data_IF_608437659576
#
_entry.id   IF_608437659576
#
_cell.length_a   1.000
_cell.length_b   1.000
_cell.length_c   1.000
_cell.angle_alpha   90.00
_cell.angle_beta   90.00
_cell.angle_gamma   90.00
#
_symmetry.space_group_name_H-M   'P 1'
#
loop_
_entity.id
_entity.type
_entity.pdbx_description
1 polymer ?
#
# COMPACT_ATOMS: atom_id res chain seq x y z
N UNK A 1 31.60 10.93 42.51
CA UNK A 1 30.35 9.50 42.28
C UNK A 1 30.52 8.67 41.48
N UNK A 2 31.27 7.44 41.09
CA UNK A 2 31.52 6.54 40.06
C UNK A 2 29.93 6.28 39.88
N UNK A 3 29.82 6.70 38.70
CA UNK A 3 28.39 6.02 38.76
C UNK A 3 28.69 3.94 38.28
N UNK A 4 28.34 3.46 39.15
CA UNK A 4 27.98 1.87 38.94
C UNK A 4 27.47 1.59 37.75
N UNK A 5 28.61 0.91 37.00
CA UNK A 5 28.61 0.28 35.68
C UNK A 5 27.22 -0.58 35.84
N UNK A 6 26.19 -0.22 34.70
CA UNK A 6 25.47 -1.36 34.83
C UNK A 6 25.97 -2.17 34.52
N UNK A 7 25.43 -3.62 34.81
CA UNK A 7 26.18 -5.41 34.33
C UNK A 7 25.18 -5.57 33.53
N UNK A 8 23.68 -5.24 32.93
CA UNK A 8 23.01 -5.33 31.69
C UNK A 8 23.51 -4.45 30.43
N UNK A 9 24.26 -3.35 30.41
CA UNK A 9 24.92 -2.92 29.67
C UNK A 9 26.33 -3.18 29.04
N UNK A 10 26.51 -3.97 30.23
CA UNK A 10 28.50 -4.74 29.68
C UNK A 10 28.20 -6.24 28.50
N UNK A 11 29.03 -5.94 27.51
CA UNK A 11 29.08 -7.18 26.11
C UNK A 11 27.86 -7.26 26.29
N UNK A 12 26.77 -6.30 26.02
CA UNK A 12 25.66 -6.70 25.44
C UNK A 12 25.69 -6.30 24.37
N UNK A 13 26.71 -5.71 23.08
CA UNK A 13 26.46 -4.76 21.74
C UNK A 13 25.56 -5.75 20.97
N UNK A 14 24.49 -4.43 20.54
CA UNK A 14 23.94 -5.24 19.29
C UNK A 14 24.75 -5.34 18.34
N UNK A 15 24.27 -6.63 17.49
CA UNK A 15 25.09 -7.03 16.50
C UNK A 15 24.18 -7.70 15.55
N UNK A 16 24.70 -8.76 14.63
CA UNK A 16 23.49 -9.65 13.50
C UNK A 16 22.96 -10.46 14.10
N UNK A 17 23.53 -10.77 15.23
CA UNK A 17 22.44 -12.47 15.89
C UNK A 17 21.63 -11.68 17.32
N UNK A 18 21.41 -10.56 17.36
CA UNK A 18 20.91 -10.21 18.58
C UNK A 18 19.74 -8.89 18.31
N UNK A 19 20.20 -8.65 16.68
CA UNK A 19 19.65 -6.91 16.68
C UNK A 19 19.44 -7.22 15.33
N UNK A 20 18.24 -6.85 14.84
CA UNK A 20 17.34 -6.29 13.93
C UNK A 20 16.65 -5.22 13.51
N UNK A 21 16.78 -4.22 12.76
CA UNK A 21 15.83 -3.09 13.25
C UNK A 21 14.41 -3.39 12.62
N UNK A 22 13.47 -3.14 13.26
CA UNK A 22 12.24 -2.70 12.72
C UNK A 22 11.37 -2.48 11.78
N UNK A 23 11.37 -3.18 11.06
CA UNK A 23 10.72 -2.79 9.38
C UNK A 23 9.96 -3.79 8.88
N UNK A 24 8.97 -3.06 8.16
CA UNK A 24 7.43 -3.71 8.07
C UNK A 24 7.78 -5.05 6.40
N UNK A 25 9.27 -4.60 5.68
CA UNK A 25 9.70 -5.10 4.47
C UNK A 25 9.63 -6.49 5.17
N UNK A 26 10.38 -6.93 6.34
CA UNK A 26 10.48 -8.17 7.01
C UNK A 26 9.44 -9.06 6.41
N UNK A 27 7.73 -8.50 6.69
CA UNK A 27 7.02 -9.35 6.30
C UNK A 27 6.86 -9.84 5.62
N UNK A 28 6.99 -8.93 3.95
CA UNK A 28 6.70 -9.79 2.34
C UNK A 28 7.95 -11.02 2.51
N UNK A 29 9.35 -10.75 3.03
CA UNK A 29 10.39 -11.90 2.89
C UNK A 29 9.68 -12.74 3.84
N UNK A 30 9.58 -12.60 4.91
CA UNK A 30 8.90 -13.92 5.81
C UNK A 30 8.05 -14.61 4.86
N UNK A 31 6.98 -14.04 4.51
CA UNK A 31 5.84 -14.80 4.16
C UNK A 31 6.22 -15.49 2.61
N UNK A 32 7.12 -14.76 1.67
CA UNK A 32 7.91 -15.59 0.62
C UNK A 32 8.40 -16.95 1.08
N UNK A 33 9.04 -16.66 1.90
CA UNK A 33 10.07 -17.66 2.69
C UNK A 33 9.08 -19.16 3.20
N UNK A 34 8.53 -18.80 3.95
CA UNK A 34 7.37 -19.65 4.77
C UNK A 34 6.02 -20.04 3.95
N UNK A 35 5.39 -19.18 2.92
CA UNK A 35 4.77 -19.48 2.61
C UNK A 35 4.79 -19.21 1.13
N UNK A 36 5.37 -19.78 -0.18
CA UNK A 36 5.98 -19.41 -1.48
C UNK A 36 4.96 -19.38 -1.94
N UNK A 37 3.89 -20.45 -1.78
CA UNK A 37 3.13 -20.74 -3.37
C UNK A 37 1.56 -20.48 -3.19
N UNK A 38 1.46 -19.44 -1.37
CA UNK A 38 0.22 -19.13 -1.47
C UNK A 38 -0.12 -17.76 -1.92
N UNK A 39 -1.19 -17.93 -2.32
CA UNK A 39 -1.93 -16.25 -2.99
C UNK A 39 -1.57 -15.24 -2.18
N UNK A 40 -0.70 -13.96 -2.78
CA UNK A 40 0.03 -12.88 -1.95
C UNK A 40 -1.46 -11.59 -2.93
N UNK A 41 -1.43 -11.52 -4.38
CA UNK A 41 -2.30 -11.08 -5.30
C UNK A 41 -3.27 -11.02 -5.55
N UNK A 42 -4.33 -10.68 -5.94
CA UNK A 42 -5.40 -10.63 -6.75
C UNK A 42 -5.76 -9.59 -7.84
N UNK A 43 -5.60 -9.78 -9.24
CA UNK A 43 -6.82 -8.15 -9.92
C UNK A 43 -7.17 -8.75 -11.07
N UNK A 44 -7.94 -9.14 -11.29
CA UNK A 44 -8.77 -9.42 -12.06
C UNK A 44 -8.34 -11.04 -12.73
N UNK A 45 -7.93 -11.41 -13.84
CA UNK A 45 -7.01 -12.54 -14.01
C UNK A 45 -5.78 -12.47 -13.40
N UNK A 46 -4.81 -11.65 -12.86
CA UNK A 46 -3.20 -11.87 -12.42
C UNK A 46 -3.51 -12.20 -11.30
N UNK A 47 -2.70 -13.06 -10.86
CA UNK A 47 -2.83 -13.48 -9.57
C UNK A 47 -0.69 -14.21 -9.55
N UNK A 48 -0.40 -13.62 -7.93
CA UNK A 48 0.54 -13.54 -7.88
C UNK A 48 0.73 -14.10 -6.54
N UNK A 49 1.91 -15.40 -6.16
CA UNK A 49 1.83 -15.93 -4.91
C UNK A 49 2.79 -14.99 -3.98
N UNK A 50 3.19 -15.28 -2.93
CA UNK A 50 3.87 -14.83 -2.21
C UNK A 50 5.42 -14.55 -2.71
N UNK A 51 6.06 -15.23 -3.13
CA UNK A 51 7.62 -15.60 -3.67
C UNK A 51 7.54 -14.79 -4.79
N UNK A 52 6.39 -14.80 -5.65
CA UNK A 52 6.13 -13.87 -7.01
C UNK A 52 6.05 -12.21 -6.86
N UNK A 53 5.26 -12.09 -5.81
CA UNK A 53 5.14 -10.64 -5.04
C UNK A 53 6.50 -10.45 -4.56
N UNK A 54 7.43 -11.26 -3.78
CA UNK A 54 8.29 -10.56 -3.05
C UNK A 54 9.35 -10.32 -4.40
N UNK A 55 9.72 -11.28 -5.22
CA UNK A 55 10.30 -11.29 -6.29
C UNK A 55 10.43 -10.08 -7.42
N UNK A 56 9.31 -9.41 -7.34
CA UNK A 56 8.56 -8.32 -8.08
C UNK A 56 9.19 -7.10 -7.39
N UNK A 57 8.73 -6.92 -6.62
CA UNK A 57 9.01 -6.47 -4.98
C UNK A 57 10.62 -5.86 -5.66
N UNK A 58 11.56 -6.80 -5.14
CA UNK A 58 13.35 -7.05 -5.50
C UNK A 58 12.89 -6.59 -7.02
N UNK A 59 13.03 -6.83 -7.91
CA UNK A 59 12.97 -6.17 -9.08
C UNK A 59 12.94 -4.70 -9.10
N UNK A 60 11.50 -4.37 -8.62
CA UNK A 60 11.11 -2.49 -8.46
C UNK A 60 12.42 -1.98 -7.84
N UNK A 61 12.80 -2.65 -6.55
CA UNK A 61 14.08 -1.95 -5.86
C UNK A 61 14.97 -1.97 -6.25
N UNK A 62 15.79 -3.03 -7.15
CA UNK A 62 16.99 -3.32 -7.93
C UNK A 62 17.12 -2.07 -9.43
N UNK A 63 16.11 -2.27 -10.27
CA UNK A 63 15.75 -1.28 -11.55
C UNK A 63 15.91 0.03 -10.63
N UNK A 64 15.38 0.62 -9.63
CA UNK A 64 15.13 1.52 -9.09
C UNK A 64 16.51 2.24 -8.94
N UNK A 65 17.20 1.23 -7.87
CA UNK A 65 18.69 1.80 -8.02
C UNK A 65 19.14 1.55 -8.68
N UNK A 66 19.35 0.73 -9.58
CA UNK A 66 20.38 1.11 -11.15
C UNK A 66 19.79 2.32 -12.10
N UNK A 67 19.00 3.39 -11.42
CA UNK A 67 18.67 4.61 -11.46
C UNK A 67 18.84 5.78 -10.69
N UNK A 68 19.91 5.40 -9.92
CA UNK A 68 20.47 6.28 -8.52
C UNK A 68 19.70 6.37 -7.85
N UNK A 69 18.37 5.54 -7.63
CA UNK A 69 17.36 6.47 -6.31
C UNK A 69 17.56 5.22 -5.33
N UNK A 70 17.41 5.89 -4.10
CA UNK A 70 18.21 4.73 -2.74
C UNK A 70 17.86 6.00 -1.59
N UNK A 71 18.76 5.87 -1.03
CA UNK A 71 18.34 6.92 0.53
C UNK A 71 18.27 8.10 0.25
N UNK A 72 17.27 8.60 1.28
CA UNK A 72 16.55 9.88 1.01
C UNK A 72 15.83 10.37 0.21
N UNK A 73 15.83 9.64 -0.99
CA UNK A 73 15.15 9.76 -2.63
C UNK A 73 13.61 9.66 -2.32
N UNK A 74 13.23 10.28 -2.98
CA UNK A 74 11.61 10.17 -3.34
C UNK A 74 11.11 9.66 -4.15
N UNK A 75 10.26 8.43 -4.30
CA UNK A 75 9.71 7.80 -5.48
C UNK A 75 8.03 7.82 -5.34
N UNK A 76 7.02 8.84 -5.98
CA UNK A 76 5.96 9.21 -6.19
C UNK A 76 5.04 8.34 -7.11
N UNK A 77 3.79 7.70 -6.01
CA UNK A 77 3.23 6.88 -7.05
C UNK A 77 1.73 7.28 -7.15
N UNK A 78 0.89 7.61 -8.02
CA UNK A 78 -0.76 7.98 -8.23
C UNK A 78 -1.09 6.62 -9.15
N UNK A 79 -1.36 6.09 -8.55
CA UNK A 79 -2.12 4.66 -9.01
C UNK A 79 -3.61 4.47 -8.01
N UNK A 80 -4.42 3.35 -9.30
CA UNK A 80 -5.50 3.22 -8.51
C UNK A 80 -4.96 1.87 -8.13
N UNK A 81 -6.07 1.23 -7.11
CA UNK A 81 -5.72 -0.13 -6.36
C UNK A 81 -5.35 -1.48 -7.11
N UNK A 82 -4.40 -1.42 -7.46
CA UNK A 82 -3.31 -2.30 -8.59
C UNK A 82 -2.68 -3.12 -7.53
N UNK A 83 -1.88 -4.13 -8.36
CA UNK A 83 -0.32 -5.09 -7.54
C UNK A 83 0.66 -3.82 -7.97
N UNK A 84 0.77 -3.26 -8.66
CA UNK A 84 1.90 -2.13 -8.90
C UNK A 84 1.92 -1.61 -7.78
N UNK A 85 0.44 -1.04 -7.16
CA UNK A 85 0.90 0.24 -5.91
C UNK A 85 0.47 -0.69 -4.78
N UNK A 86 0.65 -2.14 -4.48
CA UNK A 86 1.05 -2.87 -3.27
C UNK A 86 2.38 -2.84 -3.32
N UNK A 87 3.04 -3.44 -4.68
CA UNK A 87 4.07 -3.88 -4.74
C UNK A 87 5.38 -2.19 -4.72
N UNK A 88 4.53 -1.32 -5.23
CA UNK A 88 5.14 -0.21 -4.49
C UNK A 88 5.32 0.50 -2.28
N UNK A 89 4.58 -0.57 -2.13
CA UNK A 89 4.85 0.02 -0.45
C UNK A 89 6.08 -0.91 -0.09
N UNK A 90 6.49 -2.09 -0.86
CA UNK A 90 7.78 -3.00 -0.81
C UNK A 90 9.19 -2.32 -1.15
N UNK A 91 9.08 -2.49 -2.52
CA UNK A 91 9.74 -2.22 -3.98
C UNK A 91 10.74 -0.87 -3.55
N UNK A 92 9.47 -0.03 -3.37
CA UNK A 92 10.26 1.42 -3.13
C UNK A 92 11.53 1.49 -1.98
N UNK A 93 10.89 1.18 -0.47
CA UNK A 93 11.84 1.15 0.83
C UNK A 93 12.77 0.07 0.31
N UNK A 94 12.61 -0.98 -0.17
CA UNK A 94 13.42 -2.03 -0.25
C UNK A 94 14.61 -1.11 -0.92
N UNK A 95 14.92 -0.41 -1.95
CA UNK A 95 16.46 0.46 -2.42
C UNK A 95 16.42 1.38 -1.25
N UNK A 96 16.19 1.67 -0.11
CA UNK A 96 16.00 2.79 0.61
C UNK A 96 15.24 3.82 0.20
N UNK A 97 14.52 4.42 -0.67
CA UNK A 97 13.73 5.25 -1.19
C UNK A 97 12.37 5.49 -0.38
N UNK A 98 12.27 6.70 0.09
CA UNK A 98 10.69 7.07 0.30
C UNK A 98 9.75 7.00 -0.49
N UNK A 99 8.71 6.62 -0.13
CA UNK A 99 7.39 6.26 -0.87
C UNK A 99 6.34 7.48 -0.79
N UNK A 100 6.16 8.31 -1.95
CA UNK A 100 5.01 9.35 -1.89
C UNK A 100 3.91 8.63 -2.08
N UNK A 101 2.72 8.42 -1.65
CA UNK A 101 1.26 7.73 -2.37
C UNK A 101 0.58 9.34 -2.67
N UNK A 102 0.46 9.31 -3.75
CA UNK A 102 -0.22 10.85 -4.21
C UNK A 102 -2.30 10.29 -4.32
N UNK A 103 -2.63 11.04 -3.54
CA UNK A 103 -4.24 11.08 -3.67
C UNK A 103 -4.57 11.53 -5.39
N UNK A 104 -5.46 10.22 -5.92
CA UNK A 104 -5.72 10.63 -6.92
C UNK A 104 -7.28 11.36 -7.57
N UNK A 105 -7.49 11.85 -6.29
CA UNK A 105 -8.52 12.69 -6.35
C UNK A 105 -8.20 14.37 -6.37
N UNK A 106 -7.04 14.29 -6.51
CA UNK A 106 -6.90 15.88 -6.18
C UNK A 106 -6.37 16.57 -7.74
N UNK A 107 -6.51 17.86 -7.74
CA UNK A 107 -5.90 18.43 -8.91
C UNK A 107 -4.43 18.40 -9.43
N UNK A 108 -4.18 19.21 -10.35
CA UNK A 108 -2.89 18.87 -10.75
C UNK A 108 -2.08 20.14 -10.15
N UNK A 109 -2.46 21.34 -9.32
CA UNK A 109 -2.13 21.76 -8.84
C UNK A 109 -1.60 21.68 -7.20
N UNK A 110 -2.44 21.07 -6.61
CA UNK A 110 -1.97 19.72 -5.05
C UNK A 110 -1.00 18.89 -5.63
N UNK A 111 -1.14 18.19 -6.93
CA UNK A 111 -0.26 17.23 -7.63
C UNK A 111 0.93 17.73 -7.47
N UNK A 112 1.50 19.13 -8.10
CA UNK A 112 2.07 19.13 -8.31
C UNK A 112 3.63 20.25 -7.47
N UNK A 113 2.38 20.71 -6.50
CA UNK A 113 3.16 20.66 -5.43
C UNK A 113 3.88 19.53 -4.37
N UNK A 114 2.80 18.79 -4.69
CA UNK A 114 3.60 17.83 -3.29
C UNK A 114 4.86 16.83 -4.40
N UNK A 115 4.69 16.58 -5.65
CA UNK A 115 5.74 16.29 -6.71
C UNK A 115 7.09 17.32 -6.27
N UNK A 116 6.77 18.58 -6.46
CA UNK A 116 8.19 19.37 -6.29
C UNK A 116 8.61 19.42 -4.77
N UNK A 117 7.41 19.64 -3.66
CA UNK A 117 8.18 20.03 -2.35
C UNK A 117 7.92 18.50 -1.72
N UNK A 118 7.96 17.62 -2.42
CA UNK A 118 8.34 16.12 -1.90
C UNK A 118 9.74 15.51 -2.62
N UNK A 119 10.84 16.66 -3.48
CA UNK A 119 11.35 16.20 -4.58
C UNK A 119 11.55 14.93 -5.21
N UNK A 120 10.26 14.64 -5.52
CA UNK A 120 10.21 13.23 -6.10
C UNK A 120 10.92 12.60 -7.63
N UNK A 121 11.90 12.27 -7.36
CA UNK A 121 13.06 11.98 -8.89
C UNK A 121 11.95 10.79 -9.59
N UNK A 122 11.60 9.84 -9.47
CA UNK A 122 10.70 9.46 -9.86
C UNK A 122 9.45 9.09 -9.51
N UNK A 123 8.15 9.12 -10.49
CA UNK A 123 6.52 9.00 -10.89
C UNK A 123 6.09 7.86 -11.50
N UNK A 124 5.80 6.38 -10.46
CA UNK A 124 5.16 5.83 -11.32
C UNK A 124 3.45 6.08 -11.53
N UNK A 125 2.91 6.02 -12.67
CA UNK A 125 1.90 6.79 -12.80
C UNK A 125 0.70 5.81 -13.70
N UNK A 126 -0.24 5.52 -13.04
CA UNK A 126 -1.42 4.88 -14.08
C UNK A 126 -1.89 5.59 -15.04
N UNK A 127 -2.08 5.54 -16.49
CA UNK A 127 -2.86 6.21 -17.04
C UNK A 127 -4.14 6.58 -16.92
N UNK A 128 -4.86 6.07 -16.35
CA UNK A 128 -6.11 7.24 -15.62
C UNK A 128 -5.93 8.26 -15.56
N UNK A 129 -4.74 8.78 -14.81
CA UNK A 129 -4.92 10.00 -14.07
C UNK A 129 -3.78 10.95 -15.04
N UNK A 130 -3.68 10.23 -16.78
CA UNK A 130 -2.08 10.88 -16.80
C UNK A 130 -2.72 12.45 -16.95
N UNK A 131 -4.06 12.89 -17.62
CA UNK A 131 -4.40 14.37 -17.90
C UNK A 131 -3.89 15.40 -16.71
N UNK A 132 -4.13 14.77 -15.43
CA UNK A 132 -3.97 15.63 -14.49
C UNK A 132 -2.42 15.33 -13.62
N UNK A 133 -2.09 14.47 -14.47
CA UNK A 133 -0.55 14.11 -13.92
C UNK A 133 0.63 15.21 -14.87
N UNK A 134 0.23 14.87 -16.53
CA UNK A 134 0.70 16.43 -17.59
C UNK A 134 0.91 17.34 -16.78
N UNK A 135 -0.25 17.82 -16.44
CA UNK A 135 -0.50 19.00 -15.95
C UNK A 135 0.45 19.67 -14.63
N UNK A 136 0.27 18.67 -13.98
CA UNK A 136 1.03 18.34 -12.14
C UNK A 136 2.34 18.11 -12.85
N UNK A 137 3.23 17.49 -13.86
CA UNK A 137 4.50 17.56 -14.42
C UNK A 137 5.32 19.15 -14.38
N UNK A 138 4.20 19.79 -15.41
CA UNK A 138 4.40 21.29 -15.74
C UNK A 138 4.75 22.06 -14.60
N UNK A 139 4.33 21.68 -13.52
CA UNK A 139 4.15 22.67 -12.18
C UNK A 139 5.22 22.63 -11.13
N UNK A 140 5.52 20.77 -11.35
CA UNK A 140 5.99 20.34 -10.28
C UNK A 140 7.73 21.10 -10.18
N UNK A 141 7.97 21.85 -10.93
CA UNK A 141 9.60 22.98 -10.84
C UNK A 141 10.88 21.96 -11.13
N UNK A 142 10.95 21.07 -11.35
CA UNK A 142 11.54 19.69 -11.30
C UNK A 142 11.52 18.84 -12.26
N UNK A 143 12.55 18.22 -13.17
CA UNK A 143 12.61 16.80 -13.69
C UNK A 143 12.62 15.71 -13.02
N UNK A 144 11.38 14.83 -13.80
CA UNK A 144 10.80 13.81 -12.85
C UNK A 144 10.91 12.42 -13.64
N UNK A 145 11.31 11.69 -13.80
CA UNK A 145 11.16 10.10 -14.65
C UNK A 145 9.46 9.79 -13.97
N UNK A 146 9.04 9.37 -15.38
CA UNK A 146 7.88 8.77 -15.01
C UNK A 146 7.64 7.32 -16.06
N UNK A 147 7.32 6.13 -15.26
CA UNK A 147 7.48 5.21 -15.22
C UNK A 147 5.46 5.01 -15.27
N UNK A 148 5.17 4.46 -16.57
CA UNK A 148 3.65 4.01 -16.80
C UNK A 148 3.19 2.59 -16.01
N UNK A 149 1.87 2.48 -15.31
CA UNK A 149 1.15 1.49 -15.10
C UNK A 149 0.22 1.51 -15.82
N UNK A 150 -0.19 0.57 -17.29
CA UNK A 150 -0.69 0.34 -18.31
C UNK A 150 -2.02 -1.08 -17.59
N UNK A 151 -3.09 -0.55 -16.48
CA UNK A 151 -3.64 -1.50 -16.46
C UNK A 151 -4.92 -2.24 -17.32
N UNK A 152 -4.71 -3.90 -17.93
CA UNK A 152 -5.29 -4.15 -18.37
C UNK A 152 -6.93 -3.40 -18.31
N UNK A 153 -7.77 -3.54 -16.98
CA UNK A 153 -8.78 -3.57 -16.96
C UNK A 153 -9.01 -2.03 -16.54
N UNK A 154 -8.51 -1.36 -16.85
CA UNK A 154 -8.90 0.17 -17.55
C UNK A 154 -9.45 0.77 -18.82
N UNK A 155 -10.46 0.46 -19.07
CA UNK A 155 -10.99 0.49 -20.77
C UNK A 155 -10.64 1.87 -20.68
N UNK A 156 -10.94 2.97 -19.66
CA UNK A 156 -11.05 4.61 -19.77
C UNK A 156 -9.81 5.16 -21.03
N UNK A 157 -10.22 6.39 -21.12
CA UNK A 157 -9.20 7.05 -21.85
C UNK A 157 -8.26 7.22 -21.12
N UNK A 158 -6.74 7.56 -21.55
CA UNK A 158 -5.58 7.51 -21.14
C UNK A 158 -4.42 7.93 -21.72
N UNK A 159 -3.40 8.15 -21.67
CA UNK A 159 -1.88 7.88 -22.86
C UNK A 159 -0.80 7.74 -21.24
N UNK A 160 0.03 7.20 -21.72
CA UNK A 160 1.67 6.97 -21.50
C UNK A 160 2.44 8.27 -21.66
N UNK A 161 2.96 9.10 -20.36
CA UNK A 161 3.64 10.12 -20.55
C UNK A 161 5.31 9.67 -19.96
N UNK A 162 5.13 8.09 -19.67
CA UNK A 162 7.23 7.92 -19.33
C UNK A 162 7.36 6.97 -21.15
N UNK A 163 8.66 6.89 -20.53
CA UNK A 163 9.26 6.19 -21.84
C UNK A 163 8.90 4.73 -21.43
N UNK A 164 9.09 4.12 -20.14
CA UNK A 164 8.82 2.69 -20.05
C UNK A 164 7.48 2.37 -19.03
N UNK A 165 7.48 0.82 -19.10
CA UNK A 165 6.08 0.76 -18.29
C UNK A 165 6.34 0.04 -17.16
N UNK A 166 5.71 -0.19 -16.46
CA UNK A 166 6.31 -0.83 -15.08
C UNK A 166 6.87 -2.49 -15.06
N UNK A 167 6.07 -2.93 -16.20
CA UNK A 167 6.44 -4.18 -16.03
C UNK A 167 7.84 -4.17 -16.73
N UNK A 168 7.90 -3.43 -18.06
CA UNK A 168 9.22 -3.05 -18.73
C UNK A 168 10.48 -2.45 -17.77
N UNK A 169 9.99 -2.15 -16.65
CA UNK A 169 11.15 -1.22 -15.61
C UNK A 169 11.16 -2.78 -14.55
N UNK A 170 10.45 -3.24 -14.49
CA UNK A 170 10.55 -4.75 -13.45
C UNK A 170 11.58 -5.92 -14.39
N UNK A 171 11.39 -5.98 -15.92
CA UNK A 171 12.31 -6.74 -16.42
C UNK A 171 13.29 -6.16 -16.38
N UNK A 172 14.26 -5.23 -16.20
CA UNK A 172 15.75 -4.89 -16.22
C UNK A 172 15.94 -5.13 -14.60
N UNK A 173 15.11 -5.67 -13.78
CA UNK A 173 15.00 -5.05 -11.81
C UNK A 173 15.76 -6.90 -11.92
N UNK A 174 16.58 -7.25 -11.16
CA UNK A 174 16.89 -8.48 -10.32
C UNK A 174 16.04 -9.11 -9.38
N UNK A 175 15.21 -10.62 -9.85
CA UNK A 175 14.59 -10.67 -8.61
C UNK A 175 15.33 -11.07 -7.52
N UNK A 176 16.41 -11.42 -7.58
CA UNK A 176 16.73 -11.66 -6.46
C UNK A 176 18.13 -10.94 -5.79
N UNK A 177 17.40 -9.19 -5.87
CA UNK A 177 18.47 -8.49 -5.35
C UNK A 177 18.18 -8.39 -3.53
N UNK A 178 19.35 -7.98 -3.15
CA UNK A 178 19.63 -8.31 -1.92
C UNK A 178 19.53 -6.98 -1.23
N UNK A 179 18.07 -6.73 -0.84
CA UNK A 179 17.92 -5.29 -0.54
C UNK A 179 18.32 -5.18 0.58
N UNK A 180 18.45 -3.73 1.23
CA UNK A 180 19.13 -2.90 2.02
C UNK A 180 18.28 -3.02 3.16
N UNK A 181 18.35 -3.23 4.24
CA UNK A 181 17.88 -2.73 5.35
C UNK A 181 17.91 -1.82 5.76
N UNK A 182 16.75 -1.00 6.83
CA UNK A 182 17.30 0.23 7.26
C UNK A 182 18.30 0.01 8.67
N UNK A 183 19.48 1.38 8.12
CA UNK A 183 20.50 1.40 9.45
C UNK A 183 19.57 1.98 10.70
N UNK A 184 18.84 2.15 10.38
CA UNK A 184 17.86 2.93 12.02
C UNK A 184 16.84 3.12 11.33
N UNK A 185 16.03 2.25 12.38
CA UNK A 185 14.24 1.77 12.42
C UNK A 185 13.50 3.13 12.43
N UNK A 186 14.04 4.36 12.86
CA UNK A 186 13.51 5.95 12.52
C UNK A 186 13.55 6.68 11.17
N UNK A 187 14.46 5.76 10.11
CA UNK A 187 14.49 6.40 8.77
C UNK A 187 13.35 6.12 8.25
N UNK A 188 12.87 6.93 6.92
CA UNK A 188 11.27 7.79 6.56
C UNK A 188 11.08 6.11 5.83
N UNK A 189 9.90 5.78 5.75
CA UNK A 189 9.69 4.73 4.27
C UNK A 189 8.42 5.33 3.49
N UNK A 190 7.68 6.39 4.20
CA UNK A 190 6.73 6.53 3.38
C UNK A 190 6.69 8.20 3.91
N UNK A 191 5.84 9.07 2.97
CA UNK A 191 5.77 9.75 2.70
C UNK A 191 4.05 10.19 2.08
N UNK A 192 3.30 11.28 3.39
CA UNK A 192 1.88 11.36 2.84
C UNK A 192 1.44 12.77 2.79
N UNK A 193 0.38 13.48 2.08
CA UNK A 193 0.19 14.60 2.70
C UNK A 193 -1.13 14.67 3.46
N UNK A 194 -1.82 16.02 3.56
CA UNK A 194 -3.00 16.08 4.40
C UNK A 194 -3.77 16.64 3.12
N UNK A 195 -4.66 16.65 3.45
CA UNK A 195 -5.85 17.66 2.32
C UNK A 195 -5.48 19.49 2.67
N UNK A 196 -4.83 19.69 3.31
CA UNK A 196 -4.19 21.29 2.99
C UNK A 196 -5.77 22.16 3.07
N UNK A 197 -6.68 21.78 4.27
CA UNK A 197 -7.79 22.43 4.22
C UNK A 197 -7.66 24.13 4.31
N UNK A 198 -6.25 24.36 5.45
CA UNK A 198 -5.93 25.44 5.69
C UNK A 198 -4.75 26.17 5.21
N UNK A 199 -4.01 25.74 3.68
CA UNK A 199 -2.78 26.06 3.29
C UNK A 199 -2.30 25.35 2.73
N UNK A 200 -1.02 25.45 2.33
CA UNK A 200 -0.42 24.21 1.67
C UNK A 200 -0.97 22.80 2.52
N UNK A 201 -0.34 21.91 1.76
CA UNK A 201 -0.64 20.21 2.17
C UNK A 201 0.56 20.22 2.79
N UNK A 202 0.53 19.49 4.10
CA UNK A 202 2.22 19.07 4.87
C UNK A 202 2.28 17.98 4.84
N UNK A 203 3.25 17.76 4.52
CA UNK A 203 4.20 16.10 4.18
C UNK A 203 4.08 15.95 5.60
N UNK A 204 3.79 14.09 5.53
CA UNK A 204 3.53 13.24 6.84
C UNK A 204 4.49 12.11 6.54
N UNK A 205 5.69 12.26 7.43
CA UNK A 205 6.49 11.41 7.50
C UNK A 205 6.46 9.81 8.27
N UNK A 206 6.09 8.37 7.77
CA UNK A 206 5.89 7.59 8.22
C UNK A 206 7.78 7.16 8.12
N UNK A 207 7.84 6.57 9.69
CA UNK A 207 9.31 5.51 9.51
C UNK A 207 9.28 4.32 9.97
N UNK A 208 10.00 3.38 9.16
CA UNK A 208 10.20 1.73 10.06
C UNK A 208 9.22 1.20 10.63
N UNK A 209 9.74 1.88 12.13
CA UNK A 209 9.66 0.76 13.56
C UNK A 209 7.62 1.64 13.56
N UNK A 210 7.49 2.79 13.17
CA UNK A 210 5.77 3.14 13.03
C UNK A 210 4.76 2.40 12.13
N UNK A 211 5.70 2.16 10.78
CA UNK A 211 4.97 1.12 10.10
C UNK A 211 4.69 -0.03 10.74
N UNK A 212 5.56 -0.75 11.00
CA UNK A 212 5.54 -1.99 11.29
C UNK A 212 4.75 -2.60 12.96
N UNK A 213 5.20 -1.69 13.79
CA UNK A 213 4.47 -1.36 14.99
C UNK A 213 2.82 -1.43 14.68
N UNK A 214 1.93 -0.74 14.07
CA UNK A 214 1.16 -0.28 13.54
C UNK A 214 0.12 -1.45 12.71
N UNK A 215 1.09 -2.10 11.89
CA UNK A 215 0.80 -3.42 10.75
C UNK A 215 0.59 -4.46 11.32
N UNK A 216 1.54 -4.70 13.00
CA UNK A 216 1.11 -5.77 13.37
C UNK A 216 0.08 -5.46 14.81
N UNK A 217 0.07 -4.03 14.78
CA UNK A 217 -1.20 -3.84 16.01
C UNK A 217 -2.51 -3.77 15.25
N UNK A 218 -2.67 -3.78 14.24
CA UNK A 218 -4.05 -4.07 12.83
C UNK A 218 -4.29 -4.97 13.28
N UNK A 219 -3.72 -6.32 13.07
CA UNK A 219 -3.76 -7.91 13.57
C UNK A 219 -4.44 -7.76 14.73
N UNK A 220 -3.64 -7.65 15.79
CA UNK A 220 -3.97 -8.04 17.19
C UNK A 220 -5.42 -7.10 17.88
N UNK A 221 -5.79 -5.74 17.13
CA UNK A 221 -6.75 -5.35 17.91
C UNK A 221 -7.85 -5.34 17.10
N UNK A 222 -7.78 -5.78 15.17
CA UNK A 222 -8.70 -6.60 14.54
C UNK A 222 -9.42 -8.30 15.09
N UNK A 223 -8.44 -9.07 15.74
CA UNK A 223 -8.33 -10.12 16.11
C UNK A 223 -8.05 -11.04 14.60
N UNK A 224 -7.47 -10.15 13.35
CA UNK A 224 -7.30 -11.29 12.21
C UNK A 224 -6.63 -12.00 11.87
N UNK A 225 -7.29 -13.41 11.66
CA UNK A 225 -6.66 -14.74 11.50
C UNK A 225 -5.99 -14.80 10.51
N UNK A 226 -4.68 -15.51 10.69
CA UNK A 226 -3.67 -16.04 9.67
C UNK A 226 -4.29 -16.44 8.18
N UNK A 227 -3.58 -16.03 7.39
CA UNK A 227 -4.32 -15.74 5.77
C UNK A 227 -5.50 -15.11 5.68
N UNK A 228 -6.04 -14.09 6.22
CA UNK A 228 -6.73 -13.60 5.62
C UNK A 228 -7.20 -12.94 4.25
N UNK A 229 -7.95 -12.87 3.55
CA UNK A 229 -8.54 -12.50 2.46
C UNK A 229 -9.27 -11.57 2.62
N UNK A 230 -8.23 -10.18 2.57
CA UNK A 230 -8.82 -9.02 2.14
C UNK A 230 -8.69 -8.02 0.72
N UNK A 231 -9.98 -7.37 0.89
CA UNK A 231 -10.68 -6.61 -0.39
C UNK A 231 -10.51 -4.86 0.03
N UNK A 232 -9.24 -4.51 -1.26
CA UNK A 232 -8.91 -3.20 -1.25
C UNK A 232 -9.96 -2.12 -1.74
N UNK A 233 -10.90 -1.95 -0.92
CA UNK A 233 -12.11 -0.99 -1.02
C UNK A 233 -11.15 0.34 -0.47
N UNK A 234 -10.90 0.20 0.22
CA UNK A 234 -9.94 1.16 0.82
C UNK A 234 -8.62 1.48 0.14
N UNK A 235 -8.49 2.88 -0.49
CA UNK A 235 -7.51 3.65 -1.51
C UNK A 235 -6.69 3.24 -0.94
N UNK A 236 -5.35 2.71 -1.46
CA UNK A 236 -4.05 2.17 -1.04
C UNK A 236 -3.12 3.40 -0.60
N UNK A 237 -3.39 4.29 -1.49
CA UNK A 237 -2.37 6.11 -1.31
C UNK A 237 -3.20 6.90 -0.02
N UNK A 238 -3.83 6.41 0.60
CA UNK A 238 -4.78 6.95 1.75
C UNK A 238 -3.81 6.43 3.06
N UNK A 239 -3.18 7.49 3.90
CA UNK A 239 -2.58 6.98 4.80
C UNK A 239 -2.01 5.63 4.71
N UNK A 240 -0.85 5.26 3.54
CA UNK A 240 -0.51 4.42 2.77
C UNK A 240 -1.36 3.43 3.49
N UNK A 241 -2.30 2.93 2.92
CA UNK A 241 -4.05 2.30 3.13
C UNK A 241 -3.82 1.76 4.31
N UNK A 242 -4.22 2.66 5.47
CA UNK A 242 -4.19 2.70 6.76
C UNK A 242 -3.45 1.63 7.58
N UNK A 243 -1.84 0.93 6.87
CA UNK A 243 -0.69 0.42 6.84
C UNK A 243 -1.14 -0.87 6.67
N UNK A 244 -2.30 -1.68 6.18
CA UNK A 244 -2.93 -2.75 5.54
C UNK A 244 -2.05 -3.39 4.33
N UNK A 245 -1.33 -2.70 3.63
CA UNK A 245 -0.05 -3.22 2.91
C UNK A 245 0.71 -4.30 3.82
N UNK A 246 1.31 -3.67 4.35
CA UNK A 246 2.24 -4.43 5.62
C UNK A 246 1.44 -5.21 6.21
N UNK A 247 0.24 -4.79 7.30
CA UNK A 247 -0.68 -5.66 7.89
C UNK A 247 -0.98 -7.11 7.23
N UNK A 248 -1.51 -7.16 5.95
CA UNK A 248 -1.84 -8.18 5.11
C UNK A 248 -0.47 -9.07 4.90
N UNK A 249 0.67 -8.33 5.06
CA UNK A 249 1.66 -9.26 4.56
C UNK A 249 2.42 -9.73 5.35
N UNK A 250 2.11 -9.62 6.95
CA UNK A 250 2.66 -10.34 8.57
C UNK A 250 1.70 -11.07 8.49
N UNK A 251 0.71 -11.32 8.06
CA UNK A 251 -0.61 -12.20 8.47
C UNK A 251 -0.48 -13.56 6.99
N UNK A 252 0.33 -13.38 5.90
CA UNK A 252 1.01 -13.72 4.99
C UNK A 252 -1.02 -14.26 4.29
N UNK A 253 -1.80 -12.94 4.32
CA UNK A 253 -2.76 -13.38 3.40
C UNK A 253 -2.79 -12.91 2.47
N UNK A 254 -3.84 -12.91 1.77
CA UNK A 254 -4.55 -12.40 0.04
C UNK A 254 -5.23 -11.00 -0.17
N UNK A 255 -4.57 -10.25 -0.45
CA UNK A 255 -5.10 -8.86 -1.26
C UNK A 255 -5.72 -8.96 -2.58
N UNK A 256 -6.78 -8.63 -2.09
CA UNK A 256 -7.75 -8.74 -3.46
C UNK A 256 -7.93 -7.36 -4.16
N UNK A 257 -7.22 -6.88 -4.74
CA UNK A 257 -7.44 -5.42 -5.44
C UNK A 257 -8.51 -5.17 -6.32
N UNK A 258 -8.84 -3.53 -6.27
CA UNK A 258 -10.12 -3.56 -6.84
C UNK A 258 -9.76 -1.38 -7.03
N UNK A 259 -10.06 -1.94 -8.27
CA UNK A 259 -9.97 -0.32 -9.15
C UNK A 259 -11.05 0.38 -8.53
N UNK A 260 -12.53 0.31 -8.62
CA UNK A 260 -13.50 1.12 -8.93
C UNK A 260 -14.32 0.33 -7.88
N UNK A 261 -14.65 1.29 -6.27
CA UNK A 261 -15.01 0.81 -5.44
C UNK A 261 -17.08 0.79 -6.10
N UNK A 262 -17.76 0.00 -6.36
CA UNK A 262 -18.81 -0.24 -6.22
C UNK A 262 -19.36 -1.66 -5.67
N UNK A 263 -21.02 -1.26 -5.43
CA UNK A 263 -21.52 -1.98 -4.59
C UNK A 263 -21.51 -3.86 -5.34
N UNK A 264 -21.84 -3.85 -6.58
CA UNK A 264 -21.87 -5.08 -7.31
C UNK A 264 -20.93 -5.66 -7.36
N UNK A 265 -19.79 -4.91 -7.61
CA UNK A 265 -18.10 -5.72 -7.68
C UNK A 265 -17.92 -5.64 -6.55
N UNK A 266 -18.00 -4.69 -5.41
CA UNK A 266 -17.74 -5.82 -4.15
C UNK A 266 -18.53 -7.02 -3.85
N UNK A 267 -19.52 -7.49 -4.08
CA UNK A 267 -20.16 -8.43 -3.18
C UNK A 267 -20.09 -9.54 -4.74
N UNK A 268 -19.22 -8.96 -5.67
CA UNK A 268 -18.83 -10.41 -6.67
C UNK A 268 -17.80 -10.97 -6.02
N UNK A 269 -16.56 -10.01 -6.06
CA UNK A 269 -15.01 -10.58 -5.33
C UNK A 269 -15.18 -11.06 -3.94
N UNK A 270 -16.10 -10.29 -3.21
CA UNK A 270 -16.41 -11.27 -1.49
C UNK A 270 -16.78 -12.58 -2.34
N UNK A 271 -17.69 -13.04 -2.99
CA UNK A 271 -18.09 -14.42 -3.36
C UNK A 271 -16.74 -14.68 -3.89
N UNK A 272 -16.29 -14.74 -5.10
CA UNK A 272 -15.38 -14.70 -5.64
C UNK A 272 -14.01 -15.26 -4.86
N UNK A 273 -13.22 -14.65 -4.04
CA UNK A 273 -12.33 -14.63 -3.46
C UNK A 273 -12.75 -15.19 -1.97
N UNK A 274 -13.48 -15.17 -1.65
CA UNK A 274 -14.26 -15.60 -0.26
C UNK A 274 -13.47 -14.74 0.50
N UNK A 275 -13.58 -13.24 0.58
CA UNK A 275 -13.23 -12.23 1.50
C UNK A 275 -13.52 -12.08 2.39
N UNK A 276 -13.07 -12.64 3.24
CA UNK A 276 -13.11 -12.32 5.20
C UNK A 276 -12.66 -10.73 5.61
N UNK A 277 -12.24 -9.87 5.32
CA UNK A 277 -12.20 -8.73 5.79
C UNK A 277 -11.82 -7.29 4.66
N UNK A 278 -11.97 -6.22 4.65
CA UNK A 278 -12.22 -5.16 4.19
C UNK A 278 -12.08 -3.99 5.15
N UNK A 279 -11.90 -2.66 4.57
CA UNK A 279 -11.50 -1.47 5.51
C UNK A 279 -12.42 -0.59 4.37
N UNK A 280 -13.05 0.46 4.70
CA UNK A 280 -13.73 1.56 4.34
C UNK A 280 -14.46 2.46 5.18
N UNK A 281 -14.69 4.05 4.22
CA UNK A 281 -15.32 4.91 5.09
C UNK A 281 -16.59 4.57 4.98
N UNK A 282 -17.58 5.40 5.59
CA UNK A 282 -18.84 5.37 6.29
C UNK A 282 -19.86 5.27 4.86
N UNK A 283 -19.41 6.20 3.92
CA UNK A 283 -20.04 6.13 2.57
C UNK A 283 -20.31 5.00 1.41
N UNK A 284 -18.80 3.83 2.03
CA UNK A 284 -18.42 2.77 1.17
C UNK A 284 -19.70 1.72 2.26
N UNK A 285 -19.72 1.16 3.55
CA UNK A 285 -20.96 0.92 4.23
C UNK A 285 -22.35 1.36 3.51
N UNK A 286 -22.32 2.49 4.03
CA UNK A 286 -23.51 2.83 3.57
C UNK A 286 -24.45 2.13 2.12
N UNK A 287 -23.60 2.32 0.88
CA UNK A 287 -23.43 2.04 -0.30
C UNK A 287 -24.20 0.39 -0.22
N UNK A 288 -23.35 -0.13 -0.04
CA UNK A 288 -23.43 -1.73 0.59
C UNK A 288 -24.75 -2.12 1.16
N UNK A 289 -25.06 -1.27 2.43
CA UNK A 289 -26.37 -1.90 3.00
C UNK A 289 -27.48 -1.21 2.20
N UNK A 290 -27.39 -0.36 1.76
CA UNK A 290 -28.56 0.24 0.30
C UNK A 290 -28.61 -0.41 -0.66
N UNK A 291 -27.50 -1.15 -0.97
CA UNK A 291 -27.22 -2.31 -2.40
C UNK A 291 -28.58 -3.40 -2.32
N UNK A 292 -29.47 -3.45 -3.72
CA UNK A 292 -29.98 -4.40 -3.91
C UNK A 292 -29.66 -6.17 -3.30
N UNK A 293 -30.96 -6.67 -2.23
CA UNK A 293 -30.26 -8.13 -1.72
C UNK A 293 -30.08 -8.76 -2.19
N UNK A 294 -30.39 -9.17 -3.82
CA UNK A 294 -30.01 -9.96 -4.91
C UNK A 294 -28.68 -9.47 -5.11
N UNK A 295 -27.91 -8.65 -5.02
CA UNK A 295 -26.30 -8.61 -4.94
C UNK A 295 -25.11 -9.48 -3.69
N UNK A 296 -26.12 -9.72 -3.04
CA UNK A 296 -25.27 -10.00 -1.57
C UNK A 296 -25.72 -11.93 -1.75
N UNK A 297 -26.56 -12.52 -2.24
CA UNK A 297 -26.67 -14.18 -1.95
C UNK A 297 -25.55 -14.76 -2.87
N UNK A 298 -25.27 -15.49 -1.83
CA UNK A 298 -24.35 -16.83 -1.78
C UNK A 298 -23.10 -16.55 -0.97
N UNK A 299 -23.37 -14.95 -0.14
CA UNK A 299 -22.53 -15.16 0.84
C UNK A 299 -22.99 -15.58 2.10
N UNK A 300 -22.44 -16.65 2.59
CA UNK A 300 -22.89 -17.38 4.08
C UNK A 300 -21.68 -17.43 4.69
N UNK A 301 -20.82 -16.46 5.02
CA UNK A 301 -19.86 -16.39 6.19
C UNK A 301 -19.97 -14.81 6.44
N UNK A 302 -19.15 -14.39 7.94
CA UNK A 302 -18.97 -13.40 8.24
C UNK A 302 -18.16 -12.68 7.54
N UNK A 303 -18.10 -11.36 7.25
CA UNK A 303 -17.27 -10.62 6.47
C UNK A 303 -17.04 -9.29 7.25
N UNK A 304 -15.61 -8.95 8.18
CA UNK A 304 -15.01 -8.47 8.97
C UNK A 304 -14.68 -7.00 8.36
N UNK A 305 -15.83 -5.74 8.92
CA UNK A 305 -15.20 -4.68 8.30
C UNK A 305 -15.10 -3.70 9.06
N UNK A 306 -14.01 -2.77 8.97
CA UNK A 306 -13.63 -1.77 9.52
C UNK A 306 -13.86 -0.36 8.90
N UNK A 307 -14.54 0.22 9.90
CA UNK A 307 -14.91 1.52 9.55
C UNK A 307 -14.21 2.66 10.57
N UNK A 308 -13.52 3.66 9.91
CA UNK A 308 -12.63 4.77 10.06
C UNK A 308 -12.60 5.88 8.90
N UNK A 309 -12.45 7.64 9.39
CA UNK A 309 -12.29 8.26 9.21
C UNK A 309 -13.51 9.38 9.52
N UNK A 310 -14.72 8.91 10.14
CA UNK A 310 -15.62 9.39 10.94
C UNK A 310 -16.56 7.96 11.44
N UNK A 311 -17.09 8.53 12.23
CA UNK A 311 -18.09 7.62 12.69
C UNK A 311 -19.85 7.47 11.67
N UNK A 312 -19.77 5.92 11.56
CA UNK A 312 -20.69 5.69 11.08
C UNK A 312 -21.46 5.70 11.79
N UNK A 313 -23.34 5.97 10.81
CA UNK A 313 -24.69 6.40 10.94
C UNK A 313 -25.00 5.07 12.01
N UNK A 314 -26.14 4.57 12.86
CA UNK A 314 -26.75 3.69 13.28
C UNK A 314 -26.73 2.81 12.61
N UNK A 315 -28.02 3.53 12.27
CA UNK A 315 -28.53 2.94 10.57
C UNK A 315 -27.41 2.16 9.49
N UNK A 316 -26.55 2.48 9.43
CA UNK A 316 -25.55 2.12 8.60
C UNK A 316 -24.79 0.61 9.67
N UNK A 317 -24.64 0.93 10.28
CA UNK A 317 -24.27 -0.53 11.70
C UNK A 317 -25.13 -1.55 11.36
N UNK A 318 -26.21 -1.20 12.10
CA UNK A 318 -27.55 -2.56 11.58
C UNK A 318 -27.61 -3.01 10.18
N UNK A 319 -27.80 -2.15 8.97
CA UNK A 319 -27.92 -2.73 8.07
C UNK A 319 -26.33 -3.62 7.48
N UNK A 320 -25.45 -3.14 7.63
CA UNK A 320 -24.58 -4.28 7.72
C UNK A 320 -24.31 -5.45 8.83
N UNK A 321 -24.81 -5.55 9.72
CA UNK A 321 -24.72 -6.51 10.55
C UNK A 321 -26.31 -7.66 9.94
N UNK A 322 -27.25 -6.85 9.61
CA UNK A 322 -28.53 -7.50 9.44
C UNK A 322 -27.96 -8.45 7.63
N UNK A 323 -27.25 -7.73 7.31
CA UNK A 323 -26.23 -8.74 6.07
C UNK A 323 -25.00 -9.54 6.54
N UNK A 324 -25.16 -10.21 7.86
CA UNK A 324 -23.74 -10.81 8.32
C UNK A 324 -22.64 -10.14 8.39
N UNK A 325 -22.31 -9.02 8.23
CA UNK A 325 -21.02 -8.29 8.24
C UNK A 325 -20.84 -7.92 9.05
N UNK A 326 -19.81 -8.21 10.27
CA UNK A 326 -19.34 -7.75 11.19
C UNK A 326 -18.52 -6.41 11.34
N UNK A 327 -18.91 -5.31 11.62
CA UNK A 327 -18.54 -3.56 11.74
C UNK A 327 -17.63 -3.40 13.01
N UNK A 328 -16.53 -3.09 12.89
CA UNK A 328 -15.57 -2.41 13.84
C UNK A 328 -14.99 -1.05 13.68
#
# INVERSE_FOLDING_TARGET
>A
MNAKSNPYEQDLDKNRANYAPLTPLSFIERSAYTYPNRLAVVHGSRRYTWKETYARCRRLASALARRGVGAGDTVAAMLANTPEMYECHFGVPMCGAVLNTLNTRLDADAIGFMLGHGEAKVLIADREFSATIEAALAKAGRRITVIDVDDALYEGAGKRLGEKTYEALLEEGDPEWDWHWPGDEWQAISLNYTSGTTGNPKGVVYHHRGAYLNGVGNILVWGMPQHAVYLWTLPMFHCNGWCFPWTVAANAGTSVCLRKVEPGLIFELIRQHKVTHYCGAPIVHQALANAPAELRKGIDWTVNCLVAGAAPPAAVIEGMEKMGFSLT
#
